data_IF_338671130563
#
_entry.id   IF_338671130563
#
_cell.length_a   1.000
_cell.length_b   1.000
_cell.length_c   1.000
_cell.angle_alpha   90.00
_cell.angle_beta   90.00
_cell.angle_gamma   90.00
#
_symmetry.space_group_name_H-M   'P 1'
#
loop_
_entity.id
_entity.type
_entity.pdbx_description
1 polymer ?
#
# COMPACT_ATOMS: atom_id res chain seq x y z
N UNK A 1 -0.40 11.05 -13.09
CA UNK A 1 0.25 11.86 -12.20
C UNK A 1 1.33 11.14 -11.32
N UNK A 2 2.37 10.59 -11.67
CA UNK A 2 3.22 10.14 -10.89
C UNK A 2 3.74 10.78 -9.20
N UNK A 3 3.45 9.63 -8.56
CA UNK A 3 3.76 9.86 -7.09
C UNK A 3 5.14 10.82 -6.88
N UNK A 4 4.88 11.99 -5.88
CA UNK A 4 6.13 12.64 -6.09
C UNK A 4 6.66 12.28 -4.82
N UNK A 5 8.25 12.11 -4.83
CA UNK A 5 9.28 11.18 -4.06
C UNK A 5 9.18 12.48 -2.93
N UNK A 6 8.96 12.13 -1.62
CA UNK A 6 9.03 13.07 -0.31
C UNK A 6 10.36 13.01 0.63
N UNK A 7 10.59 11.38 0.59
CA UNK A 7 11.59 10.99 1.60
C UNK A 7 12.35 10.24 1.43
N UNK A 8 13.62 10.22 1.95
CA UNK A 8 14.85 9.52 1.63
C UNK A 8 15.52 9.10 3.20
N UNK A 9 15.60 7.96 3.41
CA UNK A 9 16.33 7.74 4.64
C UNK A 9 17.62 6.96 4.73
N UNK A 10 18.46 7.53 5.97
CA UNK A 10 19.27 6.62 6.15
C UNK A 10 19.47 5.83 6.91
N UNK A 11 20.15 4.51 6.67
CA UNK A 11 19.94 3.16 7.13
C UNK A 11 20.45 3.52 8.16
N UNK A 12 22.18 3.83 8.28
CA UNK A 12 22.89 3.42 9.20
C UNK A 12 22.78 4.51 10.99
N UNK A 13 21.52 5.99 10.66
CA UNK A 13 20.81 6.65 11.64
C UNK A 13 19.46 7.00 11.95
N UNK A 14 18.83 6.17 10.87
CA UNK A 14 17.33 6.83 10.16
C UNK A 14 17.20 8.08 10.06
N UNK A 15 18.24 9.11 9.78
CA UNK A 15 17.88 10.28 9.44
C UNK A 15 17.34 10.57 8.09
N UNK A 16 16.47 11.62 7.71
CA UNK A 16 15.86 11.69 6.59
C UNK A 16 16.63 12.78 6.00
N UNK A 17 16.68 12.80 4.71
CA UNK A 17 17.73 13.01 3.69
C UNK A 17 16.35 13.62 2.32
N UNK A 18 16.77 14.69 1.85
CA UNK A 18 15.73 15.33 1.09
C UNK A 18 16.28 14.87 -0.31
N UNK A 19 14.93 15.04 -1.29
CA UNK A 19 15.02 14.49 -2.59
C UNK A 19 16.18 15.07 -3.48
N UNK A 20 16.30 16.66 -3.41
CA UNK A 20 17.41 17.41 -3.88
C UNK A 20 18.54 16.52 -3.93
N UNK A 21 19.10 16.43 -2.19
CA UNK A 21 20.66 15.62 -1.90
C UNK A 21 20.85 14.46 -2.51
N UNK A 22 19.97 13.70 -3.00
CA UNK A 22 19.46 12.39 -3.23
C UNK A 22 20.02 12.84 -4.66
N UNK A 23 19.46 13.51 -5.22
CA UNK A 23 19.48 13.65 -7.21
C UNK A 23 20.51 14.41 -7.35
N UNK A 24 21.16 15.36 -6.73
CA UNK A 24 22.76 16.06 -7.25
C UNK A 24 23.74 14.58 -6.98
N UNK A 25 23.55 13.79 -5.95
CA UNK A 25 24.68 12.79 -5.44
C UNK A 25 24.49 11.34 -6.23
N UNK A 26 23.27 11.36 -7.01
CA UNK A 26 22.96 9.90 -8.10
C UNK A 26 24.11 9.73 -9.14
N UNK A 27 24.53 11.15 -9.66
CA UNK A 27 25.46 11.05 -10.96
C UNK A 27 26.85 10.20 -10.54
N UNK A 28 26.89 10.30 -9.13
CA UNK A 28 28.35 9.78 -8.53
C UNK A 28 28.76 8.11 -8.36
N UNK A 29 27.15 7.66 -8.36
CA UNK A 29 26.78 6.36 -7.26
C UNK A 29 27.52 5.88 -6.62
N UNK A 30 27.79 7.05 -6.14
CA UNK A 30 28.43 6.95 -3.69
C UNK A 30 27.21 8.19 -3.17
N UNK A 31 26.50 7.84 -2.27
CA UNK A 31 26.23 8.76 -1.30
C UNK A 31 26.43 8.88 -0.16
N UNK A 32 27.07 9.86 0.86
CA UNK A 32 27.65 9.95 1.91
C UNK A 32 26.36 10.77 2.94
N UNK A 33 26.13 10.02 3.87
CA UNK A 33 24.76 10.56 4.75
C UNK A 33 25.57 11.84 5.21
N UNK A 34 25.31 12.76 5.53
CA UNK A 34 25.47 14.25 6.17
C UNK A 34 25.63 13.93 7.72
N UNK A 35 24.82 13.36 8.15
CA UNK A 35 24.58 12.87 10.11
C UNK A 35 25.61 11.78 10.51
N UNK A 36 25.41 10.50 9.80
CA UNK A 36 26.71 9.28 10.46
C UNK A 36 27.43 9.17 9.16
N UNK A 37 27.79 10.00 8.07
CA UNK A 37 28.78 9.99 7.64
C UNK A 37 29.72 8.83 6.76
N UNK A 38 28.48 7.51 6.87
CA UNK A 38 28.40 6.44 5.91
C UNK A 38 28.20 6.63 4.68
N UNK A 39 28.98 6.17 4.08
CA UNK A 39 28.81 6.64 2.72
C UNK A 39 28.17 4.77 1.97
N UNK A 40 27.41 4.54 0.74
CA UNK A 40 26.48 4.08 0.09
C UNK A 40 27.38 3.65 -1.11
N UNK A 41 27.19 3.16 -1.78
CA UNK A 41 26.83 2.41 -3.25
C UNK A 41 25.70 2.30 -3.48
N UNK A 42 25.10 2.69 -4.96
CA UNK A 42 23.78 2.98 -5.41
C UNK A 42 24.15 1.51 -7.06
N UNK A 43 23.59 0.55 -6.00
CA UNK A 43 23.61 -0.70 -6.88
C UNK A 43 22.12 -0.72 -7.77
N UNK A 44 21.30 -1.76 -8.08
CA UNK A 44 20.13 -1.73 -8.91
C UNK A 44 19.36 -1.93 -8.25
N UNK A 45 18.16 -1.08 -8.94
CA UNK A 45 16.52 -1.20 -8.26
C UNK A 45 15.96 -2.04 -8.29
N UNK A 46 16.28 -2.75 -6.93
CA UNK A 46 15.03 -4.06 -6.49
C UNK A 46 13.40 -3.25 -6.62
N UNK A 47 12.39 -3.34 -7.32
CA UNK A 47 11.51 -2.91 -6.84
C UNK A 47 10.53 -3.96 -5.93
N UNK A 48 10.55 -3.77 -4.56
CA UNK A 48 9.29 -4.86 -4.12
C UNK A 48 7.48 -4.39 -4.67
N UNK A 49 7.39 -5.31 -4.98
CA UNK A 49 5.30 -5.36 -5.19
C UNK A 49 4.19 -5.89 -4.52
N UNK A 50 3.82 -5.10 -3.84
CA UNK A 50 3.01 -5.44 -2.99
C UNK A 50 1.77 -6.19 -3.79
N UNK A 51 1.28 -6.89 -3.02
CA UNK A 51 -0.14 -7.89 -3.46
C UNK A 51 -1.13 -8.25 -2.39
N UNK A 52 -2.23 -7.81 -3.13
CA UNK A 52 -3.36 -7.89 -1.82
C UNK A 52 -4.00 -9.36 -2.12
N UNK A 53 -4.21 -10.00 -1.05
CA UNK A 53 -4.31 -11.33 -1.09
C UNK A 53 -6.05 -11.46 0.11
N UNK A 54 -7.14 -11.33 -1.02
CA UNK A 54 -8.57 -11.98 -0.55
C UNK A 54 -8.85 -13.75 -0.64
N UNK A 55 -9.28 -13.81 0.76
CA UNK A 55 -9.77 -15.18 1.47
C UNK A 55 -10.58 -15.70 1.11
N UNK A 56 -11.28 -16.39 0.43
CA UNK A 56 -13.13 -16.69 0.41
C UNK A 56 -13.24 -18.24 1.16
N UNK A 57 -14.19 -17.95 1.39
CA UNK A 57 -14.83 -19.37 2.64
C UNK A 57 -14.01 -20.61 2.00
N UNK A 58 -14.30 -20.79 0.88
CA UNK A 58 -14.04 -22.25 -0.13
C UNK A 58 -12.40 -22.61 0.01
N UNK A 59 -11.18 -21.94 0.70
CA UNK A 59 -9.87 -20.91 0.68
C UNK A 59 -9.28 -21.27 -0.92
N UNK A 60 -10.22 -20.67 -1.29
CA UNK A 60 -9.44 -20.14 -2.63
C UNK A 60 -9.34 -18.67 -2.55
N UNK A 61 -7.74 -18.08 -2.55
CA UNK A 61 -7.53 -16.81 -2.61
C UNK A 61 -7.88 -15.97 -4.20
N UNK A 62 -7.73 -15.03 -3.78
CA UNK A 62 -7.77 -13.54 -4.96
C UNK A 62 -6.72 -13.00 -4.84
N UNK A 63 -5.70 -13.52 -5.26
CA UNK A 63 -4.21 -12.09 -5.55
C UNK A 63 -4.11 -11.44 -6.99
N UNK A 64 -4.66 -9.96 -6.24
CA UNK A 64 -3.97 -8.79 -7.09
C UNK A 64 -2.28 -8.22 -6.90
N UNK A 65 -1.78 -7.81 -7.82
CA UNK A 65 -0.70 -7.54 -7.68
C UNK A 65 -0.92 -5.51 -7.64
N UNK A 66 -0.38 -5.10 -6.65
CA UNK A 66 -0.97 -3.74 -6.38
C UNK A 66 0.51 -2.62 -7.17
N UNK A 67 0.29 -2.39 -8.22
CA UNK A 67 1.35 -1.36 -8.51
C UNK A 67 1.30 -0.13 -8.94
N UNK A 68 -0.03 0.00 -8.42
CA UNK A 68 -0.15 2.07 -8.22
C UNK A 68 -1.79 2.39 -7.03
N UNK A 69 -2.50 3.13 -7.47
CA UNK A 69 -3.67 3.22 -6.45
C UNK A 69 -4.81 2.19 -6.95
N UNK A 70 -5.40 2.00 -6.29
CA UNK A 70 -6.68 0.72 -6.12
C UNK A 70 -7.93 1.49 -5.31
N UNK A 71 -8.83 1.57 -5.54
CA UNK A 71 -10.00 1.40 -4.56
C UNK A 71 -10.90 0.32 -4.58
N UNK A 72 -11.25 -0.02 -3.37
CA UNK A 72 -11.74 -1.36 -3.02
C UNK A 72 -13.15 -0.83 -3.08
N UNK A 73 -14.36 -1.82 -2.95
CA UNK A 73 -15.99 -1.43 -3.04
C UNK A 73 -16.76 -2.34 -3.70
N UNK A 74 -17.96 -2.39 -3.72
CA UNK A 74 -18.80 -2.93 -4.13
C UNK A 74 -19.74 -2.63 -5.10
N UNK A 75 -19.99 -3.17 -6.28
CA UNK A 75 -20.62 -3.14 -7.58
C UNK A 75 -22.26 -2.98 -6.88
N UNK A 76 -22.96 -1.86 -7.61
CA UNK A 76 -24.27 -1.66 -7.26
C UNK A 76 -25.27 -3.15 -7.04
N UNK A 77 -25.35 -3.99 -8.35
CA UNK A 77 -26.18 -4.94 -8.63
C UNK A 77 -25.88 -5.98 -8.28
N UNK A 78 -24.90 -6.72 -7.97
CA UNK A 78 -24.86 -8.14 -7.60
C UNK A 78 -23.79 -8.27 -6.05
N UNK A 79 -23.77 -6.82 -5.71
CA UNK A 79 -22.68 -6.43 -4.47
C UNK A 79 -21.52 -7.40 -4.07
N UNK A 80 -21.23 -7.82 -5.58
CA UNK A 80 -19.61 -8.30 -6.04
C UNK A 80 -18.68 -7.11 -5.24
N UNK A 81 -17.74 -7.51 -4.16
CA UNK A 81 -16.49 -7.16 -4.04
C UNK A 81 -15.58 -6.66 -5.66
N UNK A 82 -15.30 -5.46 -6.24
CA UNK A 82 -14.56 -4.70 -7.20
C UNK A 82 -13.43 -3.88 -6.30
N UNK A 83 -12.33 -4.20 -7.23
CA UNK A 83 -10.86 -3.19 -7.29
C UNK A 83 -11.30 -2.12 -8.51
N UNK A 84 -11.40 -0.81 -8.22
CA UNK A 84 -11.32 -0.25 -9.44
C UNK A 84 -9.69 0.33 -9.44
N UNK A 85 -9.19 -0.02 -10.43
CA UNK A 85 -7.97 0.46 -11.04
C UNK A 85 -7.72 2.00 -11.27
N UNK A 86 -6.65 2.49 -11.55
CA UNK A 86 -6.03 3.47 -12.35
C UNK A 86 -6.74 3.90 -13.69
N UNK A 87 -7.18 4.01 -14.54
CA UNK A 87 -7.80 4.72 -15.51
C UNK A 87 -9.18 4.20 -15.57
N UNK A 88 -9.64 3.48 -14.86
CA UNK A 88 -11.44 2.90 -14.65
C UNK A 88 -11.48 1.69 -15.43
N UNK A 89 -10.65 0.71 -14.78
CA UNK A 89 -10.80 -0.52 -15.28
C UNK A 89 -11.41 -1.29 -13.55
N UNK A 90 -11.93 -2.42 -14.00
CA UNK A 90 -12.26 -2.76 -12.91
C UNK A 90 -12.37 -4.13 -12.50
N UNK A 91 -11.33 -4.94 -11.66
CA UNK A 91 -11.28 -6.66 -11.52
C UNK A 91 -12.44 -6.69 -10.27
N UNK A 92 -13.32 -7.88 -10.52
CA UNK A 92 -14.11 -8.59 -10.05
C UNK A 92 -13.57 -10.04 -9.31
N UNK A 93 -13.88 -9.37 -7.64
CA UNK A 93 -13.10 -11.12 -6.88
C UNK A 93 -13.90 -11.87 -7.08
N UNK A 94 -15.55 -11.72 -7.46
CA UNK A 94 -16.26 -12.93 -7.27
C UNK A 94 -17.06 -13.02 -6.18
N UNK A 95 -16.28 -12.07 -4.69
CA UNK A 95 -16.89 -12.10 -3.54
C UNK A 95 -17.79 -11.34 -3.39
N UNK A 96 -19.05 -11.92 -2.86
CA UNK A 96 -20.16 -10.89 -2.25
C UNK A 96 -20.23 -10.44 -1.33
N UNK A 97 -20.59 -9.07 -0.82
CA UNK A 97 -20.60 -8.75 0.62
C UNK A 97 -21.32 -7.20 0.15
N UNK A 98 -22.95 -7.54 0.93
CA UNK A 98 -23.72 -6.23 0.32
C UNK A 98 -23.25 -4.73 1.64
N UNK A 99 -22.30 -5.32 2.86
CA UNK A 99 -22.14 -4.35 3.61
C UNK A 99 -20.96 -4.16 3.10
N UNK A 100 -20.13 -3.81 2.27
CA UNK A 100 -19.51 -3.39 1.55
C UNK A 100 -19.48 -1.96 1.24
N UNK A 101 -18.91 -0.99 1.18
CA UNK A 101 -19.65 0.36 0.45
C UNK A 101 -18.93 0.29 -0.98
N UNK A 102 -19.81 1.03 -1.62
CA UNK A 102 -19.22 1.21 -3.41
C UNK A 102 -18.33 1.58 -3.58
N UNK A 103 -17.34 2.70 -2.55
CA UNK A 103 -16.42 2.47 -2.26
C UNK A 103 -16.33 2.93 -1.24
N UNK A 104 -15.18 1.85 -0.75
CA UNK A 104 -15.05 1.45 0.81
C UNK A 104 -13.68 1.86 1.49
N UNK A 105 -12.39 1.29 0.98
CA UNK A 105 -11.12 2.03 0.77
C UNK A 105 -10.46 1.93 -0.38
N UNK A 106 -9.38 2.74 0.21
CA UNK A 106 -8.30 3.23 -0.88
C UNK A 106 -7.13 2.57 -0.59
N UNK A 107 -6.18 1.86 -1.19
CA UNK A 107 -5.02 1.66 -0.87
C UNK A 107 -3.80 2.46 -2.05
N UNK A 108 -3.18 3.60 -2.27
CA UNK A 108 -2.28 4.08 -2.82
C UNK A 108 -0.90 3.46 -2.91
N UNK A 109 -0.26 3.37 -3.98
CA UNK A 109 1.38 2.89 -3.55
C UNK A 109 2.06 3.77 -3.59
N UNK A 110 2.78 4.49 -2.54
CA UNK A 110 4.04 5.36 -2.68
C UNK A 110 5.44 4.60 -2.20
N UNK A 111 6.21 5.18 -3.32
CA UNK A 111 7.66 4.79 -3.49
C UNK A 111 8.22 5.48 -2.38
N UNK A 112 9.50 4.52 -1.60
CA UNK A 112 9.97 4.92 -0.47
C UNK A 112 11.98 4.53 -0.86
N UNK A 113 12.32 5.20 -0.65
CA UNK A 113 14.16 5.06 -1.12
C UNK A 113 14.71 4.48 0.50
N UNK A 114 15.25 3.50 0.26
CA UNK A 114 15.94 3.21 1.30
C UNK A 114 17.55 2.61 1.15
N UNK A 115 18.38 3.53 1.76
CA UNK A 115 20.10 3.71 1.26
C UNK A 115 20.73 2.77 1.57
N UNK A 116 20.67 2.31 2.38
CA UNK A 116 21.58 0.18 2.61
C UNK A 116 21.53 -0.86 1.53
N UNK A 117 20.39 -0.78 0.86
CA UNK A 117 20.01 -1.85 0.19
C UNK A 117 18.90 -0.77 -0.88
N UNK A 118 19.90 -0.76 -2.39
CA UNK A 118 19.13 0.40 -3.67
C UNK A 118 17.91 0.04 -3.71
N UNK A 119 16.93 -0.25 -3.06
CA UNK A 119 15.77 -0.10 -3.58
C UNK A 119 14.83 0.83 -3.80
N UNK A 120 13.88 0.63 -4.29
CA UNK A 120 12.28 1.80 -4.07
C UNK A 120 11.61 0.27 -3.47
N UNK A 121 11.59 0.69 -1.88
CA UNK A 121 10.43 -0.01 -1.42
C UNK A 121 8.86 0.37 -1.36
N UNK A 122 7.68 -0.13 -2.32
CA UNK A 122 6.35 0.45 -2.36
C UNK A 122 5.55 -0.07 -1.18
N UNK A 123 5.34 0.99 -0.53
CA UNK A 123 4.68 0.87 0.83
C UNK A 123 3.11 1.10 0.14
N UNK A 124 1.88 0.40 0.41
CA UNK A 124 1.03 0.61 0.39
C UNK A 124 0.67 1.76 1.97
N UNK A 125 -0.48 2.90 1.20
CA UNK A 125 -1.00 3.81 2.45
C UNK A 125 -2.47 3.14 2.38
N UNK A 126 -2.84 2.67 2.77
CA UNK A 126 -4.60 2.36 3.58
C UNK A 126 -5.44 3.51 3.88
N UNK A 127 -6.78 3.76 3.31
CA UNK A 127 -7.42 5.09 3.53
C UNK A 127 -9.00 4.40 4.05
N UNK A 128 -9.22 4.74 4.48
CA UNK A 128 -10.74 4.49 4.81
C UNK A 128 -12.14 5.56 4.29
N UNK A 129 -12.07 5.60 3.19
CA UNK A 129 -13.70 6.36 2.18
C UNK A 129 -14.67 6.96 3.10
N UNK A 130 -14.80 6.98 4.39
CA UNK A 130 -16.21 6.94 4.64
C UNK A 130 -17.15 6.02 5.14
N UNK A 131 -16.49 4.79 5.18
CA UNK A 131 -17.74 3.65 5.14
C UNK A 131 -18.31 3.19 5.88
N UNK A 132 -19.30 2.46 6.02
CA UNK A 132 -20.67 2.38 6.41
C UNK A 132 -19.97 1.88 7.75
N UNK A 133 -19.71 0.83 7.60
CA UNK A 133 -19.18 -0.33 8.59
C UNK A 133 -18.31 -0.26 9.15
N UNK A 134 -17.15 0.40 8.85
CA UNK A 134 -15.85 0.85 9.34
C UNK A 134 -14.56 -0.24 8.34
N UNK A 135 -13.26 0.32 8.51
CA UNK A 135 -11.94 -0.80 8.30
C UNK A 135 -11.51 -0.90 9.27
N UNK A 136 -10.56 -1.73 9.66
CA UNK A 136 -9.86 -2.34 10.40
C UNK A 136 -8.82 -3.00 10.10
N UNK A 137 -7.24 -2.44 10.95
CA UNK A 137 -5.94 -3.18 10.20
C UNK A 137 -5.74 -3.97 11.79
N UNK A 138 -5.69 -4.97 11.37
CA UNK A 138 -4.71 -6.18 12.88
C UNK A 138 -5.69 -5.61 14.02
N UNK A 139 -7.23 -6.00 13.37
CA UNK A 139 -8.08 -5.47 14.59
C UNK A 139 -8.27 -4.44 15.19
N UNK A 140 -7.59 -3.10 15.18
CA UNK A 140 -7.37 -2.16 15.44
C UNK A 140 -8.39 -1.25 14.03
N UNK A 141 -9.47 -0.38 14.52
CA UNK A 141 -10.22 0.36 13.98
C UNK A 141 -9.47 1.53 13.36
N UNK A 142 -9.72 1.82 12.16
CA UNK A 142 -8.88 3.16 11.30
C UNK A 142 -9.83 3.91 11.15
N UNK A 143 -9.58 5.08 11.80
CA UNK A 143 -10.35 6.47 11.55
C UNK A 143 -10.65 7.21 9.94
N UNK A 144 -11.78 7.79 10.17
CA UNK A 144 -12.40 8.27 8.98
C UNK A 144 -11.72 9.16 8.37
N UNK A 145 -10.71 9.03 7.15
CA UNK A 145 -10.19 9.65 6.70
C UNK A 145 -8.53 9.72 6.56
N UNK A 146 -8.13 9.07 7.74
CA UNK A 146 -6.83 8.44 8.45
C UNK A 146 -6.51 7.50 7.20
N UNK A 147 -5.07 8.35 6.30
CA UNK A 147 -4.17 7.54 5.80
C UNK A 147 -3.17 6.78 7.08
N UNK A 148 -3.24 5.65 7.15
CA UNK A 148 -2.31 4.68 7.55
C UNK A 148 -1.60 3.66 6.84
N UNK A 149 0.41 3.91 6.93
CA UNK A 149 0.79 2.72 6.41
C UNK A 149 0.77 1.29 6.44
N UNK A 150 0.44 0.37 5.47
CA UNK A 150 0.64 -0.65 5.49
C UNK A 150 1.62 -1.65 6.04
N UNK A 151 2.27 -2.91 6.60
CA UNK A 151 3.35 -3.25 6.93
C UNK A 151 2.97 -4.75 6.57
N UNK A 152 4.23 -5.32 5.65
CA UNK A 152 4.44 -7.21 5.07
C UNK A 152 3.06 -7.77 6.81
N UNK A 153 2.18 -8.32 5.99
CA UNK A 153 0.95 -9.46 6.52
C UNK A 153 0.16 -8.44 7.34
N UNK A 154 -0.21 -7.02 7.01
CA UNK A 154 -1.33 -6.65 7.75
C UNK A 154 -2.14 -7.45 7.13
N UNK A 155 -3.23 -7.53 8.12
CA UNK A 155 -4.88 -7.84 7.91
C UNK A 155 -5.99 -6.79 7.82
N UNK A 156 -6.51 -6.37 6.74
CA UNK A 156 -7.28 -5.12 6.89
C UNK A 156 -8.42 -6.05 6.55
N UNK A 157 -9.18 -5.84 7.66
CA UNK A 157 -11.00 -6.07 7.56
C UNK A 157 -11.74 -5.00 7.26
N UNK A 158 -12.68 -5.67 5.91
CA UNK A 158 -13.69 -4.26 5.24
C UNK A 158 -14.78 -5.11 5.94
N UNK A 159 -15.29 -4.02 6.53
CA UNK A 159 -16.88 -3.60 7.17
C UNK A 159 -16.44 -4.77 8.64
N UNK A 160 -15.51 -4.45 9.05
CA UNK A 160 -15.64 -4.91 10.07
C UNK A 160 -16.49 -4.77 11.39
N UNK A 161 -17.74 -3.88 11.44
CA UNK A 161 -18.60 -3.87 12.46
C UNK A 161 -20.04 -4.84 11.89
N UNK A 162 -19.66 -5.39 10.58
CA UNK A 162 -20.60 -5.98 9.65
C UNK A 162 -20.46 -7.02 10.42
N UNK A 163 -21.85 -8.10 10.00
CA UNK A 163 -22.45 -9.74 9.80
C UNK A 163 -21.30 -10.58 9.66
N UNK A 164 -20.53 -9.67 7.96
CA UNK A 164 -19.69 -10.70 7.12
C UNK A 164 -18.57 -9.48 6.68
N UNK A 165 -17.75 -9.74 7.54
CA UNK A 165 -16.27 -8.93 7.27
C UNK A 165 -15.17 -9.51 6.36
N UNK A 166 -14.77 -8.65 5.28
CA UNK A 166 -14.05 -9.28 4.68
C UNK A 166 -12.45 -9.24 5.07
N UNK A 167 -11.79 -9.76 4.63
CA UNK A 167 -10.22 -9.74 5.45
C UNK A 167 -8.83 -10.03 4.28
N UNK A 168 -8.58 -8.97 3.79
CA UNK A 168 -7.74 -8.46 3.18
C UNK A 168 -6.11 -8.82 3.83
N UNK A 169 -5.21 -9.70 3.10
CA UNK A 169 -3.82 -9.82 3.40
C UNK A 169 -3.17 -8.62 2.52
N UNK A 170 -2.16 -8.00 2.99
CA UNK A 170 -1.20 -6.91 2.43
C UNK A 170 -0.03 -7.78 2.55
N UNK A 171 1.00 -8.34 1.18
CA UNK A 171 1.91 -8.69 1.62
C UNK A 171 2.75 -7.68 0.49
N UNK A 172 4.07 -7.66 0.96
CA UNK A 172 5.26 -7.26 0.25
C UNK A 172 6.30 -8.18 -0.56
N UNK A 173 6.16 -8.40 -1.88
CA UNK A 173 7.16 -9.69 -2.56
C UNK A 173 8.15 -8.66 -3.52
#
# INVERSE_FOLDING_TARGET
MSGKLEEVRCSGCGASLTKEYYEKQKAGGLITCPYCKKTYMITQIVVIVPKLILEKEEGKTFEFKLNERVVIGREPEHNFVIMELSGGRFENTYIRNPYISKRHVEIEVAGEYVLEKTYVVKKGLLQDLGSRFGTAINGYPLRRNEKRALNHNDRITLAHESPMPITIIYKET
#
